data_IF_982939886100
#
_entry.id   IF_982939886100
#
_cell.length_a   1.000
_cell.length_b   1.000
_cell.length_c   1.000
_cell.angle_alpha   90.00
_cell.angle_beta   90.00
_cell.angle_gamma   90.00
#
_symmetry.space_group_name_H-M   'P 1'
#
loop_
_entity.id
_entity.type
_entity.pdbx_description
1 polymer ?
#
# COMPACT_ATOMS: atom_id res chain seq x y z
N UNK A 1 15.65 -0.78 -1.26
CA UNK A 1 14.29 -0.38 -0.67
C UNK A 1 13.62 0.03 -1.83
N UNK A 2 13.74 1.32 -2.45
CA UNK A 2 13.55 1.72 -3.58
C UNK A 2 13.35 1.32 -5.22
N UNK A 3 14.60 0.88 -5.26
CA UNK A 3 14.71 -0.32 -6.51
C UNK A 3 14.44 -0.97 -6.75
N UNK A 4 13.89 -2.05 -5.51
CA UNK A 4 13.48 -3.28 -5.26
C UNK A 4 12.02 -3.21 -5.62
N UNK A 5 11.49 -1.97 -5.04
CA UNK A 5 9.58 -1.86 -5.44
C UNK A 5 9.90 -1.71 -6.75
N UNK A 6 10.74 -0.60 -7.21
CA UNK A 6 10.17 -0.17 -8.53
C UNK A 6 10.58 -1.83 -9.70
N UNK A 7 11.54 -2.30 -9.38
CA UNK A 7 11.53 -3.90 -9.81
C UNK A 7 10.53 -4.48 -9.83
N UNK A 8 9.85 -4.86 -9.03
CA UNK A 8 8.41 -5.37 -8.31
C UNK A 8 7.11 -4.66 -9.00
N UNK A 9 7.07 -3.69 -8.96
CA UNK A 9 6.18 -3.11 -10.30
C UNK A 9 6.27 -3.33 -11.52
N UNK A 10 7.75 -3.03 -11.89
CA UNK A 10 7.78 -3.33 -13.40
C UNK A 10 7.25 -5.19 -13.64
N UNK A 11 7.52 -6.16 -12.92
CA UNK A 11 7.27 -7.03 -12.76
C UNK A 11 5.48 -7.60 -12.73
N UNK A 12 5.06 -6.74 -11.95
CA UNK A 12 3.72 -6.76 -11.67
C UNK A 12 2.74 -6.32 -12.91
N UNK A 13 3.37 -5.21 -13.57
CA UNK A 13 2.67 -4.63 -14.70
C UNK A 13 3.66 -5.31 -16.23
N UNK A 14 4.18 -5.80 -15.88
CA UNK A 14 4.95 -6.59 -17.41
C UNK A 14 5.09 -7.71 -17.21
N UNK A 15 5.44 -8.22 -15.79
CA UNK A 15 5.76 -9.92 -15.59
C UNK A 15 4.62 -10.91 -16.28
N UNK A 16 4.86 -11.51 -16.75
CA UNK A 16 3.57 -13.22 -17.15
C UNK A 16 4.33 -13.45 -15.90
N UNK A 17 3.08 -13.89 -15.10
CA UNK A 17 2.75 -14.91 -14.09
C UNK A 17 3.42 -16.30 -14.84
N UNK A 18 3.70 -17.30 -13.99
CA UNK A 18 4.98 -18.70 -14.98
C UNK A 18 3.81 -19.25 -15.26
N UNK A 19 3.79 -20.41 -16.11
CA UNK A 19 3.06 -20.86 -16.47
C UNK A 19 1.86 -21.23 -15.65
N UNK A 20 0.64 -20.58 -15.84
CA UNK A 20 -0.26 -21.48 -14.93
C UNK A 20 -0.73 -22.61 -15.45
N UNK A 21 -0.69 -23.53 -14.03
CA UNK A 21 -1.43 -24.88 -14.34
C UNK A 21 -2.68 -24.89 -15.12
N UNK A 22 -3.11 -25.53 -16.02
CA UNK A 22 -4.43 -25.21 -16.70
C UNK A 22 -5.59 -25.48 -15.89
N UNK A 23 -5.25 -25.67 -14.72
CA UNK A 23 -6.20 -26.20 -13.84
C UNK A 23 -6.90 -25.38 -13.06
N UNK A 24 -7.55 -24.52 -13.29
CA UNK A 24 -8.62 -23.34 -12.43
C UNK A 24 -8.99 -22.36 -13.36
N UNK A 25 -9.90 -21.81 -13.45
CA UNK A 25 -10.70 -20.71 -14.01
C UNK A 25 -9.95 -19.63 -12.65
N UNK A 26 -10.40 -19.77 -11.41
CA UNK A 26 -9.84 -18.73 -10.19
C UNK A 26 -8.88 -18.51 -10.46
N UNK A 27 -7.57 -19.45 -10.43
CA UNK A 27 -6.44 -18.77 -10.71
C UNK A 27 -5.75 -18.01 -11.91
N UNK A 28 -6.80 -18.07 -12.65
CA UNK A 28 -6.44 -17.42 -14.17
C UNK A 28 -7.01 -16.01 -13.76
N UNK A 29 -7.94 -15.65 -13.14
CA UNK A 29 -8.67 -14.59 -12.76
C UNK A 29 -7.67 -14.05 -11.51
N UNK A 30 -7.44 -14.45 -10.70
CA UNK A 30 -6.46 -14.56 -9.59
C UNK A 30 -4.80 -13.74 -9.98
N UNK A 31 -4.70 -14.21 -11.20
CA UNK A 31 -3.43 -14.07 -11.85
C UNK A 31 -3.45 -12.42 -12.48
N UNK A 32 -4.63 -12.09 -13.43
CA UNK A 32 -5.13 -10.80 -13.98
C UNK A 32 -5.33 -9.86 -12.49
N UNK A 33 -6.04 -10.05 -11.89
CA UNK A 33 -6.47 -9.33 -10.34
C UNK A 33 -5.31 -8.68 -9.53
N UNK A 34 -4.65 -9.78 -8.86
CA UNK A 34 -3.34 -9.69 -7.82
C UNK A 34 -1.58 -9.41 -8.72
N UNK A 35 -1.05 -8.45 -7.38
CA UNK A 35 -0.33 -8.52 -7.87
C UNK A 35 0.86 -9.65 -7.73
N UNK A 36 1.81 -10.04 -8.57
CA UNK A 36 2.52 -10.80 -8.60
C UNK A 36 2.73 -11.43 -7.08
N UNK A 37 3.52 -11.12 -6.19
CA UNK A 37 3.73 -11.34 -4.53
C UNK A 37 2.36 -12.21 -4.32
N UNK A 38 0.99 -11.45 -4.29
CA UNK A 38 -0.35 -11.95 -3.71
C UNK A 38 -0.74 -12.76 -4.60
N UNK A 39 -0.31 -12.96 -5.69
CA UNK A 39 -0.62 -14.39 -6.12
C UNK A 39 0.40 -15.45 -6.61
N UNK A 40 1.23 -15.26 -5.51
CA UNK A 40 2.24 -16.71 -5.45
C UNK A 40 1.92 -16.85 -4.12
N UNK A 41 0.98 -15.95 -3.05
CA UNK A 41 0.34 -16.49 -2.19
C UNK A 41 -0.81 -17.19 -1.92
N UNK A 42 -1.65 -16.72 -2.95
CA UNK A 42 -2.96 -17.13 -3.49
C UNK A 42 -2.85 -18.65 -4.10
N UNK A 43 -1.09 -18.99 -5.29
CA UNK A 43 -1.07 -20.20 -5.83
C UNK A 43 -0.66 -21.53 -4.72
N UNK A 44 -0.32 -20.88 -3.81
CA UNK A 44 0.26 -21.55 -2.40
C UNK A 44 -1.04 -22.27 -1.79
N UNK A 45 -1.98 -20.96 -1.46
CA UNK A 45 -2.80 -21.62 -0.92
C UNK A 45 -4.07 -22.50 -1.39
N UNK A 46 -4.04 -22.08 -3.35
CA UNK A 46 -4.78 -22.91 -3.89
C UNK A 46 -4.30 -24.94 -4.21
N UNK A 47 -2.66 -24.58 -4.39
CA UNK A 47 -2.49 -26.16 -4.34
C UNK A 47 -2.26 -27.01 -2.89
N UNK A 48 -2.37 -26.08 -2.19
CA UNK A 48 -2.55 -26.42 -0.56
C UNK A 48 -3.98 -27.45 -0.20
N UNK A 49 -4.93 -26.49 -1.04
CA UNK A 49 -6.35 -27.13 -0.91
C UNK A 49 -6.71 -28.27 -1.61
N UNK A 50 -5.47 -28.23 -2.67
CA UNK A 50 -5.75 -29.52 -3.53
C UNK A 50 -5.68 -30.72 -3.25
N UNK A 51 -5.23 -31.10 -2.17
CA UNK A 51 -4.95 -32.17 -0.62
C UNK A 51 -6.20 -32.51 0.35
N UNK A 52 -6.73 -31.53 0.52
CA UNK A 52 -7.61 -31.52 0.93
C UNK A 52 -8.97 -32.14 0.57
N UNK A 53 -9.53 -33.32 1.90
CA UNK A 53 -10.63 -34.22 2.32
C UNK A 53 -11.58 -32.53 2.18
N UNK A 54 -13.04 -32.95 1.48
CA UNK A 54 -13.40 -32.24 1.28
C UNK A 54 -15.16 -32.85 1.37
N UNK A 55 -16.27 -32.88 2.50
CA UNK A 55 -16.97 -33.27 2.82
C UNK A 55 -18.51 -32.17 3.12
N UNK A 56 -19.12 -32.09 2.28
CA UNK A 56 -20.61 -31.50 2.19
C UNK A 56 -21.32 -32.53 3.87
N UNK A 57 -21.34 -31.36 4.89
CA UNK A 57 -22.49 -31.61 6.57
C UNK A 57 -23.35 -31.39 6.51
N UNK A 58 -23.75 -30.62 5.54
CA UNK A 58 -25.31 -29.77 5.90
C UNK A 58 -25.65 -28.70 4.62
N UNK A 59 -26.60 -28.89 4.55
CA UNK A 59 -27.48 -28.17 3.29
C UNK A 59 -29.04 -27.26 3.57
N UNK A 60 -29.07 -26.46 3.68
CA UNK A 60 -30.37 -25.76 3.50
C UNK A 60 -30.35 -24.50 1.86
N UNK A 61 -31.52 -24.99 1.37
CA UNK A 61 -31.36 -23.59 0.26
C UNK A 61 -29.90 -23.48 -0.69
N UNK A 62 -29.81 -22.54 -0.52
CA UNK A 62 -28.20 -21.55 -1.21
C UNK A 62 -27.43 -21.61 0.08
N UNK A 63 -27.48 -22.56 1.14
CA UNK A 63 -26.39 -22.29 2.24
C UNK A 63 -25.51 -23.88 2.38
N UNK A 64 -24.60 -24.24 2.40
CA UNK A 64 -23.89 -25.19 2.28
C UNK A 64 -22.96 -25.52 3.37
N UNK A 65 -22.43 -26.28 3.98
CA UNK A 65 -21.89 -26.21 4.89
C UNK A 65 -20.90 -27.70 4.52
N UNK A 66 -19.76 -27.11 4.86
CA UNK A 66 -18.03 -28.41 4.65
C UNK A 66 -17.43 -28.48 5.91
N UNK A 67 -16.90 -29.63 5.65
CA UNK A 67 -16.20 -30.01 6.78
C UNK A 67 -14.69 -30.51 5.60
N UNK A 68 -13.87 -29.66 6.15
CA UNK A 68 -12.48 -29.74 5.65
C UNK A 68 -11.28 -30.84 6.51
N UNK A 69 -10.86 -31.63 6.10
CA UNK A 69 -9.16 -32.63 6.85
C UNK A 69 -8.26 -32.71 5.63
N UNK A 70 -6.74 -32.60 5.82
CA UNK A 70 -5.86 -32.88 5.74
C UNK A 70 -5.72 -34.64 6.10
N UNK A 71 -5.44 -35.70 4.96
CA UNK A 71 -5.37 -37.12 5.67
C UNK A 71 -4.33 -37.28 7.08
N UNK A 72 -3.52 -36.15 7.01
CA UNK A 72 -2.38 -36.20 8.16
C UNK A 72 -3.00 -35.72 9.36
N UNK A 73 -4.89 -34.86 9.43
CA UNK A 73 -4.31 -33.84 10.53
C UNK A 73 -5.95 -34.74 11.25
N UNK A 74 -5.79 -34.22 12.75
CA UNK A 74 -7.05 -33.93 13.11
C UNK A 74 -7.87 -33.69 13.36
N UNK A 75 -7.10 -31.81 12.87
CA UNK A 75 -7.89 -30.99 12.68
C UNK A 75 -9.09 -30.59 11.20
N UNK A 76 -10.13 -30.83 11.68
CA UNK A 76 -11.53 -30.17 10.42
C UNK A 76 -11.84 -28.78 10.90
N UNK A 77 -11.87 -28.16 9.73
CA UNK A 77 -12.20 -26.80 9.70
C UNK A 77 -13.26 -26.82 8.97
N UNK A 78 -14.25 -26.10 9.51
CA UNK A 78 -15.32 -25.71 9.14
C UNK A 78 -15.70 -24.69 8.01
N UNK A 79 -16.36 -25.00 7.24
CA UNK A 79 -16.50 -23.75 5.66
C UNK A 79 -18.15 -23.36 5.61
N UNK A 80 -18.85 -22.55 5.39
CA UNK A 80 -19.67 -22.26 5.15
C UNK A 80 -19.65 -21.31 3.80
N UNK A 81 -20.75 -21.69 2.95
CA UNK A 81 -20.77 -21.39 1.49
C UNK A 81 -22.07 -21.18 0.83
N UNK A 82 -22.61 -20.15 0.64
CA UNK A 82 -23.86 -19.47 0.14
C UNK A 82 -23.36 -19.28 -1.53
N UNK A 83 -24.35 -20.30 -2.22
CA UNK A 83 -24.24 -20.23 -3.79
C UNK A 83 -24.78 -19.23 -4.39
N UNK A 84 -26.19 -18.73 -4.07
CA UNK A 84 -26.79 -17.74 -4.51
C UNK A 84 -25.71 -15.88 -4.72
N UNK A 85 -25.32 -16.23 -3.34
CA UNK A 85 -24.34 -14.88 -3.15
C UNK A 85 -22.74 -15.37 -3.57
N UNK A 86 -22.49 -16.31 -3.74
CA UNK A 86 -21.49 -16.65 -3.84
C UNK A 86 -20.52 -16.19 -2.62
N UNK A 87 -21.15 -16.31 -1.65
CA UNK A 87 -20.87 -15.88 -0.03
C UNK A 87 -19.70 -17.23 0.41
N UNK A 88 -18.81 -16.77 0.89
CA UNK A 88 -17.71 -18.01 1.96
C UNK A 88 -16.97 -17.52 2.98
N UNK A 89 -17.17 -18.87 4.14
CA UNK A 89 -16.68 -17.65 5.37
C UNK A 89 -15.98 -19.50 6.19
N UNK A 90 -14.78 -19.39 5.90
CA UNK A 90 -14.22 -20.32 6.80
C UNK A 90 -13.78 -20.00 8.04
N UNK A 91 -13.88 -21.05 9.10
CA UNK A 91 -13.26 -20.41 10.68
C UNK A 91 -11.53 -20.25 10.75
N UNK A 92 -10.82 -20.94 9.46
CA UNK A 92 -9.39 -20.30 9.52
C UNK A 92 -9.22 -18.77 9.91
N UNK A 93 -10.36 -17.77 9.19
CA UNK A 93 -10.28 -16.21 9.59
C UNK A 93 -9.14 -15.97 8.33
N UNK A 94 -8.47 -16.24 7.76
CA UNK A 94 -7.13 -15.86 6.45
C UNK A 94 -8.28 -14.95 5.55
N UNK A 95 -9.15 -14.45 5.87
CA UNK A 95 -9.57 -13.47 4.59
C UNK A 95 -9.96 -12.50 5.62
N UNK A 96 -10.73 -12.43 6.76
CA UNK A 96 -10.79 -11.53 7.40
C UNK A 96 -9.48 -10.90 8.40
N UNK A 97 -8.54 -11.65 8.48
CA UNK A 97 -7.43 -11.13 9.00
C UNK A 97 -6.50 -10.73 7.72
N UNK A 98 -6.04 -11.42 6.85
CA UNK A 98 -5.29 -11.05 5.76
C UNK A 98 -5.73 -10.78 4.48
N UNK A 99 -7.04 -10.52 4.48
CA UNK A 99 -7.45 -9.94 2.75
C UNK A 99 -6.93 -11.33 1.88
N UNK A 100 -6.98 -12.64 2.10
CA UNK A 100 -6.66 -13.58 1.52
C UNK A 100 -7.43 -14.74 1.72
N UNK A 101 -8.06 -15.61 0.73
CA UNK A 101 -8.74 -16.86 0.26
C UNK A 101 -7.80 -17.94 1.43
N UNK A 102 -8.11 -18.72 2.18
CA UNK A 102 -7.50 -19.38 2.79
C UNK A 102 -7.84 -20.99 2.11
N UNK A 103 -6.85 -22.50 1.89
CA UNK A 103 -7.02 -23.37 0.77
C UNK A 103 -7.92 -23.57 1.50
N UNK A 104 -8.90 -23.51 2.27
CA UNK A 104 -10.56 -24.44 2.83
C UNK A 104 -11.41 -24.03 1.97
N UNK A 105 -11.29 -22.85 1.89
CA UNK A 105 -12.33 -21.61 1.03
C UNK A 105 -12.20 -22.26 -0.04
N UNK A 106 -11.10 -22.09 -0.52
CA UNK A 106 -10.14 -22.60 -2.33
C UNK A 106 -11.12 -23.53 -2.73
N UNK A 107 -11.00 -24.97 -2.09
CA UNK A 107 -11.23 -26.19 -2.09
C UNK A 107 -12.57 -26.02 -2.38
N UNK A 108 -13.52 -25.49 -1.19
CA UNK A 108 -15.13 -25.15 -1.22
C UNK A 108 -15.29 -24.74 -2.50
N UNK A 109 -14.59 -23.53 -2.92
CA UNK A 109 -14.84 -22.74 -4.64
C UNK A 109 -15.02 -23.48 -5.96
N UNK A 110 -13.85 -24.66 -5.13
CA UNK A 110 -13.18 -25.51 -6.55
C UNK A 110 -14.38 -26.35 -6.80
N UNK A 111 -14.69 -26.92 -5.73
CA UNK A 111 -16.14 -28.26 -5.60
C UNK A 111 -17.41 -27.81 -6.01
N UNK A 112 -17.59 -26.43 -5.60
CA UNK A 112 -18.63 -25.98 -6.20
C UNK A 112 -18.69 -24.77 -7.75
N UNK A 113 -17.72 -25.17 -8.38
CA UNK A 113 -17.11 -24.98 -9.58
C UNK A 113 -16.95 -23.74 -10.10
N UNK A 114 -16.92 -22.60 -9.14
CA UNK A 114 -16.73 -21.24 -9.04
C UNK A 114 -15.48 -21.26 -9.51
N UNK A 115 -15.18 -20.28 -10.39
CA UNK A 115 -14.35 -20.46 -11.75
C UNK A 115 -13.94 -18.63 -11.48
N UNK A 116 -14.04 -17.85 -10.76
CA UNK A 116 -13.46 -16.78 -10.67
C UNK A 116 -14.09 -16.15 -9.05
N UNK A 117 -12.89 -15.30 -8.52
CA UNK A 117 -13.01 -14.72 -7.21
C UNK A 117 -13.98 -13.62 -7.41
N UNK A 118 -15.25 -13.93 -6.55
CA UNK A 118 -16.12 -12.68 -6.19
C UNK A 118 -15.37 -11.46 -5.70
N UNK A 119 -16.02 -10.71 -6.25
CA UNK A 119 -15.49 -9.18 -6.06
C UNK A 119 -15.03 -8.88 -4.64
N UNK A 120 -16.15 -9.34 -3.67
CA UNK A 120 -16.22 -9.21 -2.34
C UNK A 120 -15.12 -9.36 -1.78
N UNK A 121 -14.27 -10.68 -2.17
CA UNK A 121 -12.83 -11.47 -1.93
C UNK A 121 -11.87 -11.15 -2.88
N UNK A 122 -11.93 -9.52 -3.14
CA UNK A 122 -10.90 -8.66 -3.95
C UNK A 122 -10.39 -7.32 -2.47
N UNK A 123 -9.74 -7.33 -1.78
CA UNK A 123 -9.45 -6.38 -1.40
C UNK A 123 -8.30 -5.59 -2.36
N UNK A 124 -9.02 -4.18 -2.55
CA UNK A 124 -8.01 -2.64 -3.03
C UNK A 124 -6.42 -2.59 -2.84
N UNK A 125 -5.80 -3.16 -1.80
CA UNK A 125 -4.80 -2.72 -1.45
C UNK A 125 -3.96 -3.86 -1.94
N UNK A 126 -4.56 -5.06 -2.70
CA UNK A 126 -3.66 -6.47 -3.02
C UNK A 126 -3.80 -6.48 -4.47
N UNK A 127 -4.80 -5.62 -5.56
CA UNK A 127 -4.80 -5.70 -6.84
C UNK A 127 -3.81 -4.77 -7.57
N UNK A 128 -3.48 -5.42 -8.45
CA UNK A 128 -2.31 -4.36 -9.67
C UNK A 128 -2.63 -3.37 -9.93
N UNK A 129 -4.09 -2.92 -9.43
CA UNK A 129 -4.35 -1.34 -10.03
C UNK A 129 -4.45 -0.90 -8.26
N UNK A 130 -3.87 -1.07 -6.99
CA UNK A 130 -3.79 -0.60 -6.05
C UNK A 130 -3.14 0.82 -6.37
N UNK A 131 -2.07 0.91 -7.10
CA UNK A 131 -1.38 2.02 -7.33
C UNK A 131 -1.75 2.95 -8.49
N UNK A 132 -3.02 2.66 -8.98
CA UNK A 132 -3.46 3.12 -10.45
C UNK A 132 -4.55 3.89 -9.96
N UNK A 133 -5.46 3.68 -8.76
CA UNK A 133 -6.81 4.20 -7.99
C UNK A 133 -6.19 5.37 -7.36
N UNK A 134 -4.48 5.54 -6.82
CA UNK A 134 -3.92 6.95 -6.33
C UNK A 134 -3.50 7.61 -7.70
N UNK A 135 -3.24 7.22 -8.81
CA UNK A 135 -3.39 8.10 -10.00
C UNK A 135 -4.67 8.37 -10.90
N UNK A 136 -5.50 8.04 -10.88
CA UNK A 136 -6.52 8.60 -11.44
C UNK A 136 -7.81 9.17 -10.73
N UNK A 137 -7.37 9.16 -9.31
CA UNK A 137 -8.09 10.26 -8.26
C UNK A 137 -7.74 11.37 -7.95
N UNK A 138 -7.79 12.06 -9.35
CA UNK A 138 -8.05 13.96 -9.60
C UNK A 138 -9.20 14.12 -9.14
N UNK A 139 -10.15 13.38 -9.47
CA UNK A 139 -11.66 14.04 -9.48
C UNK A 139 -12.15 13.56 -7.92
N UNK A 140 -11.56 13.27 -6.82
CA UNK A 140 -11.80 13.03 -5.74
C UNK A 140 -11.26 13.71 -4.24
N UNK A 141 -11.88 15.13 -5.21
CA UNK A 141 -11.76 15.99 -3.84
C UNK A 141 -12.66 16.79 -3.37
N UNK A 142 -13.90 15.89 -2.63
CA UNK A 142 -14.71 16.57 -1.89
C UNK A 142 -14.72 16.02 0.01
N UNK A 143 -13.52 15.22 -0.22
CA UNK A 143 -13.44 15.05 1.61
C UNK A 143 -12.57 16.22 2.33
N UNK A 144 -12.81 16.27 3.08
CA UNK A 144 -12.42 17.63 4.33
C UNK A 144 -11.68 16.73 5.17
N UNK A 145 -10.60 15.71 4.44
CA UNK A 145 -9.95 15.36 5.47
C UNK A 145 -8.27 16.53 5.07
N UNK A 146 -7.60 16.51 5.96
CA UNK A 146 -6.62 16.89 6.84
C UNK A 146 -5.46 16.83 5.85
N UNK A 147 -4.76 17.20 4.72
CA UNK A 147 -3.99 16.33 3.83
C UNK A 147 -2.76 16.56 4.11
N UNK A 148 -2.25 15.84 4.56
CA UNK A 148 -0.80 15.47 5.11
C UNK A 148 0.03 16.05 4.19
N UNK A 149 1.31 16.50 4.46
CA UNK A 149 2.56 16.92 3.62
C UNK A 149 2.87 15.24 2.52
N UNK A 150 3.21 14.53 3.31
CA UNK A 150 3.21 13.16 2.48
C UNK A 150 1.78 12.93 1.09
N UNK A 151 1.04 13.15 1.61
CA UNK A 151 -0.15 12.94 0.70
C UNK A 151 -0.39 14.00 -0.11
N UNK A 152 -0.12 15.43 0.18
CA UNK A 152 -0.14 16.01 -1.44
C UNK A 152 1.61 15.77 -1.94
N UNK A 153 2.40 15.47 -1.59
CA UNK A 153 3.77 15.36 -2.03
C UNK A 153 3.28 14.00 -2.46
N UNK A 154 2.89 13.08 -2.65
CA UNK A 154 2.72 11.59 -3.35
C UNK A 154 1.91 12.35 -4.19
N UNK A 155 0.55 12.42 -4.44
CA UNK A 155 -0.33 13.25 -5.29
C UNK A 155 0.69 14.06 -6.53
N UNK A 156 1.61 15.05 -5.85
CA UNK A 156 2.41 15.90 -6.79
C UNK A 156 2.84 14.95 -7.58
N UNK A 157 3.81 14.29 -7.23
CA UNK A 157 4.81 13.31 -7.52
C UNK A 157 4.36 12.27 -8.79
N UNK A 158 2.78 11.69 -8.45
CA UNK A 158 2.76 11.34 -9.50
C UNK A 158 1.99 11.83 -10.78
N UNK A 159 1.40 13.10 -10.82
CA UNK A 159 0.64 14.20 -11.80
C UNK A 159 2.06 14.28 -12.54
N UNK A 160 3.22 14.55 -11.62
CA UNK A 160 4.64 14.93 -12.48
C UNK A 160 4.92 13.59 -12.92
N UNK A 161 5.16 12.90 -12.76
CA UNK A 161 5.46 11.22 -13.40
C UNK A 161 4.82 11.29 -15.11
N UNK A 162 3.34 11.33 -14.74
CA UNK A 162 2.58 11.13 -15.71
C UNK A 162 2.99 12.29 -16.81
N UNK A 163 3.17 13.66 -16.57
CA UNK A 163 3.56 14.58 -17.52
C UNK A 163 5.11 14.43 -17.81
N UNK A 164 6.28 13.93 -17.27
CA UNK A 164 7.12 13.47 -18.01
C UNK A 164 7.12 12.53 -18.93
N UNK A 165 6.69 11.49 -18.26
CA UNK A 165 6.28 10.31 -19.66
C UNK A 165 6.00 10.67 -21.00
N UNK A 166 4.98 11.69 -20.68
CA UNK A 166 4.43 12.00 -22.00
C UNK A 166 4.92 13.48 -22.39
N UNK A 167 5.57 14.49 -21.73
CA UNK A 167 6.69 15.32 -22.65
C UNK A 167 8.26 14.79 -23.03
N UNK A 168 8.25 14.04 -22.51
CA UNK A 168 9.61 13.36 -23.21
C UNK A 168 9.81 12.79 -24.37
N UNK A 169 8.86 12.07 -24.98
CA UNK A 169 8.58 11.91 -26.23
C UNK A 169 8.83 12.54 -27.07
N UNK A 170 8.72 14.22 -26.88
CA UNK A 170 9.52 14.92 -28.03
C UNK A 170 9.63 16.32 -27.44
N UNK A 171 10.33 16.97 -28.26
CA UNK A 171 11.48 17.80 -27.53
C UNK A 171 10.90 19.09 -27.30
N UNK A 172 9.40 19.45 -28.07
CA UNK A 172 8.48 20.30 -27.92
C UNK A 172 7.67 20.11 -27.15
N UNK A 173 6.98 18.70 -26.70
CA UNK A 173 6.77 18.57 -25.29
C UNK A 173 7.62 18.52 -24.10
N UNK A 174 8.63 18.46 -24.09
CA UNK A 174 9.93 19.08 -23.34
C UNK A 174 9.88 20.09 -23.02
N UNK A 175 9.80 20.64 -23.58
CA UNK A 175 10.06 22.46 -23.57
C UNK A 175 8.86 23.51 -23.52
N UNK A 176 7.64 22.60 -23.49
CA UNK A 176 6.17 22.84 -23.12
C UNK A 176 6.53 22.79 -21.53
N UNK A 177 6.61 21.23 -20.94
CA UNK A 177 6.66 20.84 -19.89
C UNK A 177 7.79 21.99 -19.06
N UNK A 178 8.88 22.37 -19.10
CA UNK A 178 10.25 22.74 -18.47
C UNK A 178 9.56 24.76 -18.52
N UNK A 179 8.51 24.99 -19.65
CA UNK A 179 8.18 26.33 -19.29
C UNK A 179 7.39 26.23 -18.16
N UNK A 180 6.12 25.90 -18.32
CA UNK A 180 5.01 25.27 -17.86
C UNK A 180 5.54 24.90 -16.03
N UNK A 181 6.38 24.32 -15.66
CA UNK A 181 6.84 23.59 -14.54
C UNK A 181 7.53 25.15 -13.65
N UNK A 182 8.82 25.82 -14.47
CA UNK A 182 9.30 27.33 -14.38
C UNK A 182 8.56 28.14 -13.62
N UNK A 183 7.33 28.21 -14.28
CA UNK A 183 5.90 29.50 -14.24
C UNK A 183 5.35 28.99 -13.18
N UNK A 184 5.18 27.57 -12.63
CA UNK A 184 4.44 27.02 -11.56
C UNK A 184 5.60 27.42 -10.09
N UNK A 185 6.98 27.21 -10.45
CA UNK A 185 7.73 27.23 -9.20
C UNK A 185 7.67 28.98 -8.68
N UNK A 186 7.82 29.60 -9.80
CA UNK A 186 7.84 30.72 -9.72
C UNK A 186 6.60 31.34 -8.74
N UNK A 187 5.30 30.68 -8.75
CA UNK A 187 4.04 30.76 -8.13
C UNK A 187 4.30 30.48 -6.89
N UNK A 188 4.62 29.13 -7.05
CA UNK A 188 4.71 28.53 -5.70
C UNK A 188 5.61 29.33 -4.24
N UNK A 189 6.91 29.82 -5.08
CA UNK A 189 7.55 30.65 -4.13
C UNK A 189 6.98 32.29 -3.51
N UNK A 190 6.60 32.88 -4.92
CA UNK A 190 6.01 34.06 -4.46
C UNK A 190 4.75 33.65 -3.54
N UNK A 191 3.81 32.52 -3.36
CA UNK A 191 2.75 32.46 -2.63
C UNK A 191 3.39 31.69 -1.25
N UNK A 192 4.79 31.19 -1.21
CA UNK A 192 5.01 31.03 -0.20
C UNK A 192 5.50 32.36 0.64
N UNK A 193 6.49 33.33 0.33
CA UNK A 193 6.74 34.61 1.04
C UNK A 193 5.34 35.56 1.22
N UNK A 194 4.30 35.62 0.45
CA UNK A 194 3.20 36.27 0.95
C UNK A 194 2.62 35.57 2.83
N UNK A 195 2.65 34.23 2.80
CA UNK A 195 2.56 34.00 4.23
C UNK A 195 3.61 34.43 5.22
N UNK A 196 4.70 34.52 4.91
CA UNK A 196 5.74 35.25 5.75
C UNK A 196 5.73 36.56 6.29
N UNK A 197 4.47 37.18 5.79
CA UNK A 197 4.17 38.85 5.87
C UNK A 197 3.11 39.43 7.20
N UNK A 198 2.77 38.16 7.80
CA UNK A 198 1.39 38.38 8.56
C UNK A 198 1.69 38.48 9.80
N UNK A 199 3.28 37.88 10.36
CA UNK A 199 3.54 38.21 11.90
C UNK A 199 4.62 39.07 11.77
N UNK A 200 4.81 40.67 11.56
CA UNK A 200 5.08 41.35 12.54
C UNK A 200 4.49 42.96 12.35
N UNK A 201 3.76 43.52 13.59
CA UNK A 201 3.93 44.65 14.11
C UNK A 201 3.40 44.37 15.40
N UNK A 202 5.06 44.76 16.02
CA UNK A 202 5.20 45.78 16.70
C UNK A 202 4.96 45.55 18.53
N UNK A 203 5.96 45.51 19.44
CA UNK A 203 6.58 46.48 20.13
C UNK A 203 8.02 47.05 20.39
N UNK A 204 8.76 47.65 20.14
CA UNK A 204 9.79 49.07 20.06
C UNK A 204 10.69 48.46 21.03
N UNK A 205 11.91 48.37 20.30
CA UNK A 205 13.17 48.85 21.07
C UNK A 205 13.45 50.18 22.34
N UNK A 206 14.55 50.22 23.04
CA UNK A 206 15.46 51.77 22.51
C UNK A 206 16.94 51.17 22.17
N UNK A 207 17.55 51.97 21.44
CA UNK A 207 19.07 52.32 20.69
C UNK A 207 20.47 51.95 21.60
N UNK A 208 21.05 51.94 21.22
CA UNK A 208 22.12 53.12 21.37
C UNK A 208 23.21 52.66 20.31
N UNK A 209 24.25 53.53 19.18
CA UNK A 209 25.40 53.55 18.31
C UNK A 209 26.02 52.76 18.13
N UNK A 210 27.02 52.38 17.74
CA UNK A 210 28.66 53.15 16.75
C UNK A 210 28.63 52.13 15.59
N UNK A 211 29.06 52.57 14.35
CA UNK A 211 30.32 52.61 13.48
C UNK A 211 30.68 51.34 13.26
N UNK A 212 30.64 50.87 11.60
CA UNK A 212 31.73 50.56 10.78
C UNK A 212 32.75 49.40 10.54
N UNK A 213 33.49 49.29 9.62
CA UNK A 213 34.07 48.39 9.14
C UNK A 213 34.58 47.45 9.19
N UNK A 214 34.42 45.88 8.99
CA UNK A 214 35.84 45.47 8.42
C UNK A 214 35.62 44.35 7.18
N UNK A 215 35.88 44.01 6.16
CA UNK A 215 36.17 42.63 5.33
C UNK A 215 37.12 41.51 6.54
N UNK A 216 36.51 40.50 6.65
CA UNK A 216 38.17 39.17 6.68
C UNK A 216 37.10 37.87 7.09
N UNK A 217 37.87 36.68 6.55
CA UNK A 217 37.36 35.19 6.29
C UNK A 217 37.56 34.57 7.09
N UNK A 218 36.82 33.11 7.22
CA UNK A 218 36.95 32.01 7.70
C UNK A 218 37.31 31.76 9.42
N UNK A 219 36.63 30.61 9.73
CA UNK A 219 36.65 29.38 10.34
C UNK A 219 36.35 28.70 11.21
N UNK A 220 36.34 27.82 11.39
CA UNK A 220 35.77 26.42 12.59
C UNK A 220 35.17 27.10 13.77
N UNK A 221 34.50 26.66 13.80
CA UNK A 221 33.66 26.00 15.12
C UNK A 221 32.59 25.26 15.20
N UNK A 222 33.07 23.84 15.47
CA UNK A 222 32.31 22.60 15.62
C UNK A 222 31.83 22.69 17.21
N UNK A 223 30.41 22.79 16.96
CA UNK A 223 29.14 22.93 18.46
C UNK A 223 28.66 20.90 18.73
N UNK A 224 30.10 20.67 20.08
CA UNK A 224 29.64 19.26 19.98
C UNK A 224 28.05 19.27 20.58
N UNK A 225 27.40 18.31 19.12
CA UNK A 225 26.16 17.82 19.43
C UNK A 225 25.82 16.83 20.55
N UNK A 226 25.47 16.96 21.70
CA UNK A 226 24.87 16.32 22.73
C UNK A 226 24.20 15.41 22.57
N UNK A 227 24.29 13.82 23.17
CA UNK A 227 23.60 12.97 22.43
C UNK A 227 21.86 13.40 23.38
N UNK A 228 21.14 13.04 23.02
CA UNK A 228 19.69 12.65 23.94
C UNK A 228 19.56 12.28 24.78
N UNK A 229 18.67 12.22 26.00
CA UNK A 229 18.58 11.41 27.18
C UNK A 229 18.46 10.33 27.21
N UNK A 230 19.26 9.08 27.45
CA UNK A 230 18.48 7.80 27.25
C UNK A 230 17.05 7.32 28.02
N UNK A 231 15.83 7.41 27.18
CA UNK A 231 14.51 7.01 28.13
C UNK A 231 14.42 5.73 28.19
N UNK A 232 14.38 5.10 29.18
CA UNK A 232 14.59 3.47 29.97
C UNK A 232 13.08 2.75 28.78
N UNK A 233 13.09 1.71 28.33
CA UNK A 233 12.36 1.34 27.62
C UNK A 233 11.09 0.94 28.66
N UNK A 234 10.09 1.01 28.09
CA UNK A 234 9.23 0.16 29.15
C UNK A 234 8.96 -1.07 28.74
N UNK A 235 9.06 -2.07 30.24
CA UNK A 235 8.81 -3.34 29.94
C UNK A 235 9.43 -4.13 30.26
N UNK A 236 10.36 -3.71 31.40
CA UNK A 236 11.14 -5.05 32.25
C UNK A 236 10.38 -5.80 33.44
N UNK A 237 9.81 -6.84 33.75
CA UNK A 237 9.56 -7.10 34.58
C UNK A 237 10.50 -7.54 35.93
N UNK A 238 10.25 -7.51 37.37
CA UNK A 238 11.13 -7.96 38.47
C UNK A 238 11.62 -8.91 38.11
N UNK A 239 12.39 -9.92 37.88
CA UNK A 239 12.65 -11.17 38.44
C UNK A 239 14.18 -11.13 39.58
N UNK A 240 12.98 -12.08 40.73
CA UNK A 240 13.24 -11.71 42.10
C UNK A 240 14.40 -12.19 42.24
N UNK A 241 15.88 -11.84 42.61
CA UNK A 241 16.87 -13.08 43.00
C UNK A 241 16.51 -13.71 44.33
N UNK A 242 16.25 -14.66 44.66
CA UNK A 242 16.58 -15.63 45.91
C UNK A 242 17.57 -16.18 45.88
N UNK A 243 18.31 -15.92 47.02
CA UNK A 243 19.58 -16.51 47.82
C UNK A 243 19.56 -18.07 47.94
#
# INVERSE_FOLDING_TARGET
MRQDEINEDFRCKNGAPGKVHKHGGILSHAAKVYTLALFGMFEEEFNSGMGLNCVETNHCEDNFTYSLSSGESRRIHIVHFNQAELSICCDCKLFETLGLLCCDALRVFLVNNVNHIPDKYISSRWTKDAKKRLCCSVDSFKSKEKSTHVLRMSNLSLLWYKCCDKAALTDHGTKIAMDSLSELLCKLERSSADTNKVEDIGKKCPQDLIHDDDVQSCLDGKRPILDPPHVRKKGITNFRIKS
#
